data_IF_219261081477
#
_entry.id   IF_219261081477
#
_cell.length_a   1.000
_cell.length_b   1.000
_cell.length_c   1.000
_cell.angle_alpha   90.00
_cell.angle_beta   90.00
_cell.angle_gamma   90.00
#
_symmetry.space_group_name_H-M   'P 1'
#
loop_
_entity.id
_entity.type
_entity.pdbx_description
1 polymer ?
#
# COMPACT_ATOMS: atom_id res chain seq x y z
N UNK A 1 -2.67 -35.58 -0.40
CA UNK A 1 -3.25 -34.78 -1.23
C UNK A 1 -3.86 -33.74 0.11
N UNK A 2 -4.89 -34.43 0.46
CA UNK A 2 -5.42 -33.42 1.22
C UNK A 2 -4.68 -32.42 1.96
N UNK A 3 -3.54 -32.31 2.16
CA UNK A 3 -2.34 -31.87 2.91
C UNK A 3 -2.05 -30.52 1.58
N UNK A 4 -1.88 -30.91 0.49
CA UNK A 4 -1.75 -29.57 -0.72
C UNK A 4 -2.50 -28.74 -0.82
N UNK A 5 -3.91 -29.14 -0.31
CA UNK A 5 -4.81 -28.24 -0.58
C UNK A 5 -4.89 -27.14 0.78
N UNK A 6 -4.40 -27.89 1.63
CA UNK A 6 -4.56 -26.72 2.90
C UNK A 6 -3.64 -25.61 2.59
N UNK A 7 -2.25 -26.40 1.84
CA UNK A 7 -0.89 -25.41 1.70
C UNK A 7 -1.52 -24.55 0.88
N UNK A 8 -2.11 -24.73 0.16
CA UNK A 8 -2.47 -24.22 -1.40
C UNK A 8 -3.45 -22.63 -0.85
N UNK A 9 -3.90 -23.19 -0.03
CA UNK A 9 -5.07 -21.94 0.37
C UNK A 9 -4.37 -21.07 0.99
N UNK A 10 -3.40 -21.17 2.17
CA UNK A 10 -2.78 -20.48 2.83
C UNK A 10 -1.98 -19.49 2.18
N UNK A 11 -1.19 -20.09 1.10
CA UNK A 11 -0.34 -19.96 -0.04
C UNK A 11 -1.01 -18.35 -0.68
N UNK A 12 -2.54 -18.66 -1.33
CA UNK A 12 -3.30 -17.52 -1.84
C UNK A 12 -3.73 -16.68 -1.19
N UNK A 13 -3.56 -16.71 0.37
CA UNK A 13 -3.79 -15.31 1.14
C UNK A 13 -2.70 -14.65 1.24
N UNK A 14 -1.44 -15.41 1.20
CA UNK A 14 -0.84 -14.54 1.03
C UNK A 14 -0.27 -13.97 -0.40
N UNK A 15 -0.52 -14.41 -1.21
CA UNK A 15 -0.47 -13.77 -2.72
C UNK A 15 -1.40 -12.11 -2.56
N UNK A 16 -2.87 -12.57 -2.67
CA UNK A 16 -3.49 -12.04 -2.69
C UNK A 16 -3.06 -10.33 -1.93
N UNK A 17 -2.91 -10.57 -0.59
CA UNK A 17 -1.92 -9.49 -0.22
C UNK A 17 -0.81 -8.36 -0.87
N UNK A 18 -0.02 -9.61 -1.20
CA UNK A 18 1.25 -8.89 -2.04
C UNK A 18 0.49 -8.33 -3.28
N UNK A 19 -0.10 -8.45 -4.04
CA UNK A 19 -0.60 -7.98 -5.39
C UNK A 19 -1.11 -6.90 -5.20
N UNK A 20 -1.66 -6.63 -4.31
CA UNK A 20 -2.11 -5.04 -4.19
C UNK A 20 -1.11 -4.52 -3.96
N UNK A 21 0.01 -4.52 -3.50
CA UNK A 21 0.72 -3.25 -3.05
C UNK A 21 1.17 -2.86 -5.13
N UNK A 22 1.12 -1.18 -5.43
CA UNK A 22 1.86 -1.39 -6.78
C UNK A 22 3.26 -0.61 -6.74
N UNK A 23 3.37 0.12 -5.70
CA UNK A 23 4.39 0.64 -5.23
C UNK A 23 4.70 0.94 -3.47
N UNK A 24 6.32 1.09 -3.40
CA UNK A 24 6.07 1.47 -2.11
C UNK A 24 7.33 2.45 -2.13
N UNK A 25 7.50 3.52 -0.72
CA UNK A 25 8.33 4.28 -0.64
C UNK A 25 8.69 4.45 1.35
N UNK A 26 9.99 4.65 1.31
CA UNK A 26 10.53 4.78 2.89
C UNK A 26 10.66 6.17 3.63
N UNK A 27 10.18 6.52 3.99
CA UNK A 27 10.29 8.08 4.96
C UNK A 27 11.38 7.99 5.79
N UNK A 28 11.45 9.07 6.58
CA UNK A 28 13.17 9.19 6.71
C UNK A 28 12.95 8.26 8.16
N UNK A 29 11.97 7.73 8.56
CA UNK A 29 11.67 7.70 10.08
C UNK A 29 11.66 5.87 9.74
N UNK A 30 11.81 5.70 8.41
CA UNK A 30 11.78 4.01 8.25
C UNK A 30 10.24 3.18 8.42
N UNK A 31 9.55 4.52 8.67
CA UNK A 31 8.24 3.99 8.02
C UNK A 31 7.66 3.82 6.49
N UNK A 32 7.71 2.72 6.16
CA UNK A 32 7.16 2.20 4.84
C UNK A 32 5.81 2.71 4.22
N UNK A 33 5.18 3.57 3.26
CA UNK A 33 3.93 4.11 2.67
C UNK A 33 4.03 3.13 1.47
N UNK A 34 2.91 2.17 1.59
CA UNK A 34 2.48 1.53 0.00
C UNK A 34 1.54 1.67 -0.42
N UNK A 35 1.47 2.16 -1.72
CA UNK A 35 0.41 2.23 -2.75
C UNK A 35 -0.41 0.97 -3.08
N UNK A 36 -1.23 1.09 -3.18
CA UNK A 36 -2.15 -0.36 -3.36
C UNK A 36 -3.09 0.26 -4.58
N UNK A 37 -3.86 -0.69 -5.78
CA UNK A 37 -4.62 -0.66 -6.14
C UNK A 37 -5.99 -0.91 -6.07
N UNK A 38 -6.54 -0.96 -5.11
CA UNK A 38 -7.31 -1.44 -4.55
C UNK A 38 -8.23 -0.08 -4.25
N UNK A 39 -9.65 -0.54 -4.46
CA UNK A 39 -10.46 1.14 -4.31
C UNK A 39 -10.60 1.60 -2.91
N UNK A 40 -10.36 2.94 -2.42
CA UNK A 40 -10.61 3.26 -1.54
C UNK A 40 -11.76 3.78 -1.47
N UNK A 41 -12.67 2.85 -0.32
CA UNK A 41 -14.22 3.50 -0.31
C UNK A 41 -14.91 4.57 0.13
N UNK A 42 -14.09 5.21 1.15
CA UNK A 42 -14.42 6.57 1.38
C UNK A 42 -14.04 8.10 0.70
N UNK A 43 -13.25 7.51 -0.36
CA UNK A 43 -13.33 9.11 -1.20
C UNK A 43 -12.63 8.23 -2.50
N UNK A 44 -13.86 8.71 -4.13
CA UNK A 44 -14.24 8.39 -4.68
C UNK A 44 -12.31 8.85 -5.31
N UNK A 45 -13.11 7.61 -6.67
CA UNK A 45 -11.72 8.01 -7.31
C UNK A 45 -10.24 7.75 -6.61
N UNK A 46 -10.28 7.20 -5.70
CA UNK A 46 -8.94 7.16 -4.94
C UNK A 46 -8.90 5.32 -4.70
N UNK A 47 -7.35 5.46 -3.88
CA UNK A 47 -6.86 3.92 -3.84
C UNK A 47 -6.38 3.85 -2.74
N UNK A 48 -6.35 2.54 -1.82
CA UNK A 48 -5.73 2.56 -0.60
C UNK A 48 -4.69 2.46 -0.47
N UNK A 49 -4.26 3.26 0.30
CA UNK A 49 -2.61 3.64 1.38
C UNK A 49 -2.35 2.99 2.23
N UNK A 50 -1.45 2.66 2.79
CA UNK A 50 -0.91 2.60 4.32
C UNK A 50 0.22 2.31 4.48
N UNK A 51 0.09 3.08 5.61
CA UNK A 51 1.73 3.46 6.26
C UNK A 51 1.94 2.30 7.67
N UNK A 52 3.56 1.28 6.82
CA UNK A 52 3.38 0.53 8.32
C UNK A 52 4.54 0.90 9.04
N UNK A 53 4.47 0.64 10.13
CA UNK A 53 5.30 1.53 11.43
C UNK A 53 6.61 0.07 11.98
N UNK A 54 7.56 0.29 12.42
CA UNK A 54 8.69 -0.89 12.50
C UNK A 54 7.79 -1.93 13.69
N UNK A 55 7.03 -1.44 14.66
CA UNK A 55 6.34 -2.24 15.05
C UNK A 55 4.86 -3.27 14.54
N UNK A 56 5.10 -3.40 13.11
CA UNK A 56 4.23 -3.87 12.07
C UNK A 56 2.62 -3.11 12.42
N UNK A 57 2.30 -2.38 13.06
CA UNK A 57 0.94 -1.60 13.03
C UNK A 57 0.98 -0.76 11.91
N UNK A 58 -0.17 -0.51 11.46
CA UNK A 58 -0.44 0.31 10.13
C UNK A 58 -1.49 1.16 10.22
N UNK A 59 -1.63 2.39 9.53
CA UNK A 59 -2.65 3.67 9.27
C UNK A 59 -3.04 3.53 7.83
N UNK A 60 -4.28 3.73 7.83
CA UNK A 60 -4.60 3.56 5.94
C UNK A 60 -5.34 5.04 5.97
N UNK A 61 -4.94 5.09 4.54
CA UNK A 61 -5.62 6.55 3.38
C UNK A 61 -5.99 5.84 2.76
N UNK A 62 -6.20 6.73 1.59
CA UNK A 62 -6.54 6.73 0.36
C UNK A 62 -5.85 7.57 -0.51
N UNK A 63 -5.00 7.23 -1.58
CA UNK A 63 -4.28 7.94 -2.29
C UNK A 63 -4.84 8.42 -3.76
N UNK A 64 -4.41 9.43 -4.92
CA UNK A 64 -4.72 9.81 -5.59
C UNK A 64 -3.05 10.28 -6.58
N UNK A 65 -2.59 10.12 -8.01
CA UNK A 65 -1.58 10.99 -8.25
C UNK A 65 -1.86 11.72 -9.41
N UNK A 66 -1.06 12.39 -9.62
CA UNK A 66 -1.13 13.39 -10.82
C UNK A 66 0.30 12.94 -11.20
N UNK A 67 0.90 13.81 -12.77
CA UNK A 67 1.92 13.17 -13.30
C UNK A 67 3.36 13.60 -12.71
N UNK A 68 3.15 14.41 -11.03
CA UNK A 68 4.39 14.78 -10.57
C UNK A 68 3.95 14.30 -8.90
N UNK A 69 3.23 14.12 -8.45
CA UNK A 69 2.42 13.82 -7.18
C UNK A 69 2.07 12.97 -7.03
N UNK A 70 1.86 12.39 -5.20
CA UNK A 70 1.18 11.43 -5.19
C UNK A 70 0.40 12.23 -3.82
N UNK A 71 -0.89 11.92 -3.45
CA UNK A 71 -1.45 12.61 -2.59
C UNK A 71 -2.15 11.22 -1.59
N UNK A 72 -2.01 11.20 -0.54
CA UNK A 72 -2.60 10.67 0.72
C UNK A 72 -3.24 11.78 1.48
N UNK A 73 -4.60 11.21 1.54
CA UNK A 73 -5.77 11.21 2.87
C UNK A 73 -5.70 10.49 3.52
N UNK A 74 -4.88 10.50 4.89
CA UNK A 74 -5.10 9.30 6.22
C UNK A 74 -6.27 9.62 6.11
N UNK A 75 -6.15 8.53 7.27
CA UNK A 75 -7.44 8.51 8.05
C UNK A 75 -7.86 9.44 9.12
N UNK A 76 -6.83 9.61 9.61
CA UNK A 76 -6.25 11.07 10.80
C UNK A 76 -7.33 12.12 9.94
N UNK A 77 -7.03 12.35 8.66
CA UNK A 77 -7.74 13.68 8.10
C UNK A 77 -6.15 14.12 7.56
N UNK A 78 -5.39 13.83 7.93
CA UNK A 78 -4.12 14.80 7.34
C UNK A 78 -3.58 14.29 5.99
N UNK A 79 -3.24 15.03 5.08
CA UNK A 79 -3.31 14.95 3.73
C UNK A 79 -1.56 15.17 3.39
N UNK A 80 -0.63 14.48 2.97
CA UNK A 80 0.50 14.62 2.26
C UNK A 80 0.74 14.30 1.20
N UNK A 81 1.51 15.01 0.85
CA UNK A 81 2.04 15.02 -0.91
C UNK A 81 3.25 14.71 -0.76
N UNK A 82 3.55 13.66 -1.93
CA UNK A 82 4.88 13.37 -2.24
C UNK A 82 5.40 13.04 -3.59
N UNK A 83 6.94 13.61 -3.66
CA UNK A 83 7.12 13.52 -5.31
C UNK A 83 6.61 12.08 -6.06
N UNK A 84 6.33 11.55 -7.16
CA UNK A 84 6.36 10.67 -7.62
C UNK A 84 8.04 9.18 -7.45
N UNK A 85 9.16 10.18 -6.91
CA UNK A 85 10.34 9.47 -7.01
C UNK A 85 10.58 9.27 -6.29
N UNK A 86 9.53 9.14 -5.05
CA UNK A 86 9.71 8.87 -3.40
C UNK A 86 9.51 7.26 -3.62
N UNK A 87 8.08 7.07 -4.10
CA UNK A 87 8.02 5.57 -4.71
C UNK A 87 8.50 5.19 -5.40
N UNK A 88 9.06 3.92 -5.32
CA UNK A 88 9.94 2.77 -5.95
C UNK A 88 8.47 1.72 -6.82
N UNK A 89 8.85 0.82 -7.75
CA UNK A 89 8.07 0.52 -8.10
C UNK A 89 8.08 -0.90 -7.22
N UNK A 90 7.01 -1.52 -7.01
CA UNK A 90 6.67 -2.89 -5.96
C UNK A 90 7.89 -3.45 -5.83
N UNK A 91 8.09 -3.67 -7.03
CA UNK A 91 9.41 -4.54 -7.17
C UNK A 91 9.98 -4.45 -8.12
N UNK A 92 10.68 -3.97 -7.93
CA UNK A 92 11.74 -3.63 -8.65
C UNK A 92 13.19 -4.68 -8.39
N UNK A 93 13.26 -5.13 -8.46
CA UNK A 93 14.21 -5.91 -8.74
C UNK A 93 13.96 -7.00 -8.71
#
# INVERSE_FOLDING_TARGET
>A
MKVLVALLSLTLSTQVLARGVIAQGINQDDMTISLTDAKCKDIKNTKVAYLTYRDGSANFGCWAADESRVLIIWDTGMLHSYSLNFFEKGNTK
#
